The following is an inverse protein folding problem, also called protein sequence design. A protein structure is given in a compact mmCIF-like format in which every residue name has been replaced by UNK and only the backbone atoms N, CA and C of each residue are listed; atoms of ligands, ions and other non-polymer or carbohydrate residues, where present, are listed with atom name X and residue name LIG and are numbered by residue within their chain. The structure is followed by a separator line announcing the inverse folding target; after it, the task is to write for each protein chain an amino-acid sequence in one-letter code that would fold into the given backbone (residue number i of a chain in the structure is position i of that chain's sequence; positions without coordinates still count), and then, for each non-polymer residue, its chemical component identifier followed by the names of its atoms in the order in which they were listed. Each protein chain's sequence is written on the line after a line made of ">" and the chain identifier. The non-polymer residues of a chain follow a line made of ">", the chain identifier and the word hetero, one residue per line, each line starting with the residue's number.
data_IF_472970754233
#
_entry.id   IF_472970754233
#
_cell.length_a   1.000
_cell.length_b   1.000
_cell.length_c   1.000
_cell.angle_alpha   90.00
_cell.angle_beta   90.00
_cell.angle_gamma   90.00
#
_symmetry.space_group_name_H-M   'P 1'
#
loop_
_entity.id
_entity.type
_entity.pdbx_description
1 polymer ?
#
# COMPACT_ATOMS: atom_id res chain seq x y z
N UNK A 1 43.47 18.19 55.77
CA UNK A 1 43.06 18.55 56.49
C UNK A 1 41.20 18.02 55.39
N UNK A 2 40.74 16.88 55.90
CA UNK A 2 39.62 16.10 55.54
C UNK A 2 38.34 16.28 55.91
N UNK A 3 37.29 17.12 55.28
CA UNK A 3 36.26 16.55 55.63
C UNK A 3 35.34 16.17 54.52
N UNK A 4 34.75 15.32 54.66
CA UNK A 4 33.57 14.64 54.16
C UNK A 4 32.33 15.50 54.38
N UNK A 5 31.71 15.62 53.09
CA UNK A 5 30.38 15.58 53.24
C UNK A 5 29.49 15.43 52.43
N UNK A 6 28.36 13.93 52.24
CA UNK A 6 27.49 14.02 51.34
C UNK A 6 26.54 14.66 51.14
N UNK A 7 25.69 15.15 50.56
CA UNK A 7 23.73 15.07 50.83
C UNK A 7 23.50 14.89 48.98
N UNK A 8 22.93 13.77 49.42
CA UNK A 8 21.54 13.02 48.41
C UNK A 8 20.52 14.46 48.47
N UNK A 9 19.94 14.94 47.53
CA UNK A 9 18.66 15.28 47.22
C UNK A 9 18.35 14.64 45.75
N UNK A 10 17.39 13.57 45.87
CA UNK A 10 16.52 12.70 44.91
C UNK A 10 15.41 13.86 45.08
N UNK A 11 15.21 14.59 44.45
CA UNK A 11 13.38 15.11 44.10
C UNK A 11 12.98 14.26 42.30
N UNK A 12 12.01 13.81 42.68
CA UNK A 12 11.51 12.90 41.55
C UNK A 12 10.17 13.20 41.20
N UNK A 13 9.31 13.34 39.86
CA UNK A 13 8.16 13.06 39.35
C UNK A 13 7.94 15.09 39.10
N UNK A 14 6.92 14.68 38.23
CA UNK A 14 6.02 14.26 37.62
C UNK A 14 6.30 14.60 35.64
N UNK A 15 7.17 13.64 34.79
CA UNK A 15 6.79 13.56 33.88
C UNK A 15 5.43 13.50 33.06
N UNK A 16 4.72 14.64 32.98
CA UNK A 16 3.82 14.42 32.56
C UNK A 16 3.85 13.49 30.59
N UNK A 17 3.21 12.68 31.06
CA UNK A 17 3.78 11.60 29.87
C UNK A 17 2.15 11.38 29.11
N UNK A 18 1.98 12.60 28.03
CA UNK A 18 1.51 12.91 27.58
C UNK A 18 1.16 11.45 26.53
N UNK A 19 0.50 10.39 26.67
CA UNK A 19 0.03 8.83 26.07
C UNK A 19 -0.55 10.00 24.77
N UNK A 20 0.00 10.93 23.80
CA UNK A 20 -0.97 10.71 22.31
C UNK A 20 -1.35 9.82 21.85
N UNK A 21 -3.03 9.59 22.73
CA UNK A 21 -3.55 8.92 22.28
C UNK A 21 -3.35 8.87 20.47
N UNK A 22 -3.30 7.63 19.70
CA UNK A 22 -3.39 7.29 18.30
C UNK A 22 -4.90 8.57 17.92
N UNK A 23 -4.49 9.34 17.08
CA UNK A 23 -5.30 10.44 16.67
C UNK A 23 -6.36 9.30 15.61
N UNK A 24 -7.73 8.73 15.91
CA UNK A 24 -8.87 8.55 15.21
C UNK A 24 -8.24 8.96 13.74
N UNK A 25 -7.40 7.59 12.99
CA UNK A 25 -6.48 7.83 11.93
C UNK A 25 -8.12 8.15 10.67
N UNK A 26 -8.36 8.89 9.79
CA UNK A 26 -8.60 8.85 8.70
C UNK A 26 -9.28 7.23 8.27
N UNK A 27 -10.04 6.71 7.91
CA UNK A 27 -10.47 5.65 7.93
C UNK A 27 -9.89 4.41 6.90
N UNK A 28 -8.51 4.22 7.38
CA UNK A 28 -7.52 3.44 6.47
C UNK A 28 -7.90 2.05 6.39
N UNK A 29 -8.43 1.74 5.77
CA UNK A 29 -8.85 0.49 4.97
C UNK A 29 -7.69 -1.20 6.48
N UNK A 30 -8.02 -1.42 7.24
CA UNK A 30 -6.94 -1.94 8.39
C UNK A 30 -6.49 -3.09 7.57
N UNK A 31 -5.21 -2.61 7.01
CA UNK A 31 -4.13 -3.27 6.80
C UNK A 31 -3.29 -4.18 7.91
N UNK A 32 -2.85 -5.07 7.86
CA UNK A 32 -1.71 -5.50 8.42
C UNK A 32 -0.80 -6.65 7.76
N UNK A 33 0.76 -6.20 8.63
CA UNK A 33 1.66 -6.68 7.85
C UNK A 33 1.80 -8.12 7.85
N UNK A 34 2.05 -8.76 6.46
CA UNK A 34 1.99 -9.77 6.34
C UNK A 34 3.78 -10.81 6.08
N UNK A 35 4.65 -9.47 5.62
CA UNK A 35 5.78 -9.92 5.60
C UNK A 35 6.67 -8.48 5.28
N UNK A 36 8.13 -8.20 5.84
CA UNK A 36 8.87 -7.66 6.03
C UNK A 36 9.99 -8.25 5.34
N UNK A 37 10.47 -7.80 4.33
CA UNK A 37 12.23 -8.05 3.91
C UNK A 37 13.36 -6.86 3.56
N UNK A 38 14.08 -6.95 4.77
CA UNK A 38 15.06 -5.66 4.84
C UNK A 38 16.04 -5.80 3.43
N UNK A 39 16.23 -4.15 3.26
CA UNK A 39 16.88 -3.93 1.84
C UNK A 39 17.78 -2.89 2.22
N UNK A 40 18.80 -2.24 1.38
CA UNK A 40 19.75 -1.36 1.54
C UNK A 40 18.67 -0.14 1.67
N UNK A 41 19.00 1.37 2.82
CA UNK A 41 17.98 2.19 2.67
C UNK A 41 16.55 2.02 3.46
N UNK A 42 16.24 1.12 3.35
CA UNK A 42 14.84 0.41 3.87
C UNK A 42 14.33 -0.89 3.85
N UNK A 43 12.83 -1.31 3.82
CA UNK A 43 12.40 -2.69 3.50
C UNK A 43 11.69 -2.57 2.82
N UNK A 44 11.08 -3.86 1.95
CA UNK A 44 10.02 -4.50 1.18
C UNK A 44 9.28 -4.72 2.29
N UNK A 45 7.70 -4.10 2.36
CA UNK A 45 7.12 -4.24 3.42
C UNK A 45 5.71 -4.75 2.17
N UNK A 46 5.11 -6.31 3.17
CA UNK A 46 3.70 -6.51 1.96
C UNK A 46 2.58 -6.67 3.10
N UNK A 47 1.22 -6.19 2.65
CA UNK A 47 0.46 -5.94 3.23
C UNK A 47 -0.88 -6.69 3.15
N UNK A 48 -1.83 -7.56 3.90
CA UNK A 48 -3.30 -7.53 3.60
C UNK A 48 -4.06 -6.90 3.91
N UNK A 49 -5.04 -6.87 3.48
CA UNK A 49 -6.62 -5.95 4.25
C UNK A 49 -7.59 -7.25 5.33
N UNK A 50 -7.64 -6.14 5.87
CA UNK A 50 -9.05 -6.55 6.75
C UNK A 50 -10.01 -6.95 6.21
N UNK A 51 -10.60 -8.32 5.11
CA UNK A 51 -12.04 -7.72 4.33
C UNK A 51 -12.88 -6.28 4.70
N UNK A 52 -12.59 -5.73 4.10
CA UNK A 52 -14.05 -4.62 3.67
C UNK A 52 -14.79 -5.84 2.64
N UNK A 53 -15.99 -6.06 3.09
CA UNK A 53 -16.94 -7.17 2.69
C UNK A 53 -17.23 -5.78 1.30
N UNK A 54 -16.63 -6.41 -0.01
CA UNK A 54 -17.24 -6.02 -1.21
C UNK A 54 -18.87 -6.35 -1.27
N UNK A 55 -19.31 -5.06 -1.49
CA UNK A 55 -21.01 -5.93 -1.91
C UNK A 55 -21.05 -6.69 -2.93
N UNK A 56 -21.72 -7.71 -2.68
CA UNK A 56 -22.23 -8.51 -3.76
C UNK A 56 -22.87 -7.24 -4.32
N UNK A 57 -22.47 -7.83 -6.41
CA UNK A 57 -23.26 -7.42 -7.06
C UNK A 57 -24.99 -7.34 -6.62
N UNK A 58 -25.58 -6.09 -6.83
CA UNK A 58 -27.26 -5.81 -6.58
C UNK A 58 -27.87 -6.66 -7.63
N UNK A 59 -27.16 -7.21 -8.84
CA UNK A 59 -27.62 -7.33 -10.37
C UNK A 59 -27.60 -8.72 -10.77
N UNK A 60 -26.69 -9.61 -9.84
CA UNK A 60 -27.12 -11.32 -10.09
C UNK A 60 -26.79 -11.80 -8.75
N UNK A 61 -27.25 -13.34 -8.89
CA UNK A 61 -26.30 -13.95 -7.59
C UNK A 61 -27.14 -14.28 -6.62
N UNK A 62 -28.63 -13.71 -6.51
CA UNK A 62 -30.07 -13.96 -5.84
C UNK A 62 -30.35 -15.52 -6.42
N UNK A 63 -31.25 -15.42 -5.47
CA UNK A 63 -31.92 -17.12 -5.70
C UNK A 63 -32.94 -17.18 -6.75
N UNK A 64 -33.27 -15.97 -7.32
CA UNK A 64 -33.99 -16.18 -8.70
C UNK A 64 -33.10 -15.27 -9.44
N UNK A 65 -32.14 -15.28 -9.31
CA UNK A 65 -31.45 -14.38 -10.37
C UNK A 65 -30.66 -15.36 -11.13
N UNK A 66 -29.53 -15.14 -12.50
CA UNK A 66 -29.22 -15.58 -13.35
C UNK A 66 -27.83 -15.51 -12.59
N UNK A 67 -27.11 -17.00 -12.82
CA UNK A 67 -25.69 -16.93 -12.22
C UNK A 67 -24.76 -16.32 -12.98
N UNK A 68 -24.14 -14.82 -12.06
CA UNK A 68 -22.95 -14.32 -12.43
C UNK A 68 -22.61 -14.68 -13.75
N UNK A 69 -22.12 -14.31 -14.98
CA UNK A 69 -21.26 -14.57 -15.96
C UNK A 69 -19.93 -14.56 -15.45
N UNK A 70 -19.19 -15.49 -15.93
CA UNK A 70 -17.69 -14.84 -15.71
C UNK A 70 -17.26 -13.37 -15.97
N UNK A 71 -16.78 -12.61 -15.18
CA UNK A 71 -16.14 -11.62 -15.33
C UNK A 71 -14.89 -11.48 -16.48
N UNK A 72 -15.89 -11.23 -17.49
CA UNK A 72 -14.97 -11.23 -19.19
C UNK A 72 -14.40 -9.57 -18.44
N UNK A 73 -12.74 -9.72 -17.80
CA UNK A 73 -12.17 -8.74 -17.98
C UNK A 73 -12.16 -7.70 -19.15
N UNK A 74 -13.27 -6.60 -19.76
CA UNK A 74 -12.90 -5.62 -20.12
C UNK A 74 -11.92 -4.59 -19.44
N UNK A 75 -10.68 -4.99 -20.24
CA UNK A 75 -9.09 -4.05 -19.83
C UNK A 75 -9.33 -3.18 -20.59
N UNK A 76 -9.98 -1.80 -20.28
CA UNK A 76 -9.76 -0.74 -20.89
C UNK A 76 -8.57 -0.71 -20.97
N UNK A 77 -7.98 -0.14 -22.04
CA UNK A 77 -6.86 -0.95 -22.35
C UNK A 77 -5.31 -0.18 -21.54
N UNK A 78 -4.16 -0.69 -21.50
CA UNK A 78 -3.06 -0.13 -20.98
C UNK A 78 -3.03 0.82 -21.06
N UNK A 79 -3.45 1.98 -21.67
CA UNK A 79 -2.59 3.02 -22.38
C UNK A 79 -2.47 4.29 -21.27
N UNK A 80 -3.09 4.22 -20.32
CA UNK A 80 -2.57 5.18 -19.63
C UNK A 80 -3.34 5.28 -18.45
N UNK A 81 -2.76 5.16 -16.92
CA UNK A 81 -3.28 5.44 -15.73
C UNK A 81 -3.68 6.94 -15.58
N UNK A 82 -4.87 6.77 -14.94
CA UNK A 82 -5.38 8.17 -14.40
C UNK A 82 -4.36 8.62 -13.29
N UNK A 83 -3.79 9.58 -13.30
CA UNK A 83 -2.52 10.63 -12.34
C UNK A 83 -3.67 11.29 -11.40
N UNK A 84 -3.12 10.82 -10.12
CA UNK A 84 -4.14 11.48 -9.03
C UNK A 84 -2.83 12.82 -8.42
N UNK A 85 -3.19 14.31 -9.26
CA UNK A 85 -2.29 15.44 -8.94
C UNK A 85 -2.36 15.51 -7.34
N UNK A 86 -2.99 15.17 -6.55
CA UNK A 86 -3.45 15.17 -5.23
C UNK A 86 -2.23 15.20 -4.00
N UNK A 87 -2.32 15.71 -2.74
CA UNK A 87 -1.02 15.34 -2.18
C UNK A 87 -0.85 13.95 -1.95
N UNK A 88 -1.40 13.09 -2.73
CA UNK A 88 -0.82 11.58 -2.14
C UNK A 88 0.33 10.84 -2.82
N UNK A 89 1.45 11.45 -4.10
CA UNK A 89 2.23 11.17 -4.49
C UNK A 89 3.44 10.75 -3.66
N UNK A 90 3.78 9.85 -3.99
CA UNK A 90 4.87 9.22 -3.82
C UNK A 90 6.29 9.74 -3.64
N UNK A 91 7.33 10.39 -3.28
CA UNK A 91 8.52 10.57 -3.70
C UNK A 91 9.38 10.18 -4.65
N UNK A 92 9.57 10.15 -6.00
CA UNK A 92 10.14 10.07 -6.37
C UNK A 92 11.03 8.68 -6.88
N UNK A 93 12.26 9.28 -5.90
CA UNK A 93 13.37 8.37 -5.37
C UNK A 93 12.72 6.95 -4.56
N UNK A 94 11.79 7.22 -3.67
CA UNK A 94 11.24 5.92 -3.18
C UNK A 94 10.07 5.13 -4.10
N UNK A 95 9.61 6.35 -4.56
CA UNK A 95 9.09 4.99 -5.60
C UNK A 95 10.06 4.11 -6.71
N UNK A 96 11.08 4.90 -6.98
CA UNK A 96 12.14 4.39 -8.09
C UNK A 96 12.64 2.83 -6.93
N UNK A 97 13.21 3.22 -5.57
CA UNK A 97 13.40 1.85 -4.75
C UNK A 97 12.51 1.02 -5.03
N UNK A 98 11.20 1.02 -4.75
CA UNK A 98 10.05 0.27 -4.88
C UNK A 98 9.91 -0.41 -6.30
N UNK A 99 10.19 -0.20 -7.60
CA UNK A 99 9.98 -0.51 -8.77
C UNK A 99 11.08 -1.18 -9.06
N UNK A 100 12.87 -0.96 -8.57
CA UNK A 100 13.70 -1.23 -8.50
C UNK A 100 13.64 -2.91 -7.91
N UNK A 101 13.24 -2.64 -6.90
CA UNK A 101 13.28 -3.90 -5.85
C UNK A 101 11.96 -4.91 -6.85
N UNK A 102 11.13 -4.43 -7.43
CA UNK A 102 10.21 -5.45 -7.94
C UNK A 102 10.94 -5.99 -9.45
N UNK A 103 11.89 -4.93 -10.29
CA UNK A 103 12.65 -5.51 -11.37
C UNK A 103 14.06 -7.10 -10.72
N UNK A 104 14.45 -6.24 -9.77
CA UNK A 104 15.45 -6.81 -9.26
C UNK A 104 15.00 -8.08 -8.31
N UNK A 105 13.67 -8.54 -8.15
CA UNK A 105 13.03 -9.90 -7.38
C UNK A 105 11.92 -10.28 -8.47
N UNK A 106 11.81 -10.28 -9.55
CA UNK A 106 10.56 -10.23 -10.49
C UNK A 106 10.33 -11.99 -10.20
N UNK A 107 10.84 -12.85 -10.03
CA UNK A 107 10.53 -13.91 -9.75
C UNK A 107 10.15 -14.43 -8.32
N UNK A 108 10.45 -13.54 -7.42
CA UNK A 108 9.61 -13.73 -6.46
C UNK A 108 8.04 -13.77 -5.99
N UNK A 109 7.36 -14.66 -5.49
CA UNK A 109 6.39 -15.00 -5.43
C UNK A 109 5.90 -14.05 -4.25
N UNK A 110 4.71 -13.01 -4.37
CA UNK A 110 4.53 -12.15 -3.00
C UNK A 110 3.65 -13.24 -1.87
N UNK A 111 3.56 -13.08 -0.90
CA UNK A 111 2.94 -13.27 0.20
C UNK A 111 1.48 -14.01 0.04
N UNK A 112 0.89 -14.92 0.22
CA UNK A 112 -0.93 -15.21 0.16
C UNK A 112 -1.67 -14.38 0.55
N UNK A 113 -2.17 -13.92 0.01
CA UNK A 113 -3.36 -12.51 0.82
C UNK A 113 -2.57 -11.68 0.80
N UNK A 114 -1.49 -11.21 0.37
CA UNK A 114 -1.14 -9.83 0.19
C UNK A 114 -2.33 -9.19 -0.85
N UNK A 115 -2.53 -7.40 -0.64
CA UNK A 115 -2.80 -6.61 -1.26
C UNK A 115 -2.41 -5.16 -1.56
N UNK A 116 -1.40 -4.96 -0.99
CA UNK A 116 -0.36 -4.00 -1.02
C UNK A 116 1.27 -4.67 -0.59
N UNK A 117 2.02 -3.84 -1.52
CA UNK A 117 3.73 -4.03 -1.39
C UNK A 117 3.95 -2.54 -1.18
N UNK A 118 4.75 -2.61 -0.47
CA UNK A 118 5.61 -0.70 0.07
C UNK A 118 6.96 -0.97 0.35
N UNK A 119 7.12 0.19 -0.21
CA UNK A 119 9.13 0.54 0.29
C UNK A 119 8.90 1.35 1.85
N UNK A 120 9.41 0.84 2.64
CA UNK A 120 9.45 1.25 4.03
C UNK A 120 10.80 2.36 4.33
N UNK A 121 10.95 3.38 4.34
CA UNK A 121 12.26 3.63 4.72
C UNK A 121 12.84 3.58 5.97
N UNK A 122 13.96 3.61 6.28
CA UNK A 122 14.44 3.29 7.43
C UNK A 122 14.71 4.35 8.06
N UNK A 123 15.13 5.20 7.88
CA UNK A 123 15.60 6.59 8.77
C UNK A 123 14.69 7.40 8.77
N UNK A 124 13.23 7.20 8.10
CA UNK A 124 12.36 8.33 8.91
C UNK A 124 11.26 6.73 9.20
N UNK A 125 11.21 5.51 8.85
CA UNK A 125 10.43 4.73 9.92
C UNK A 125 8.98 4.61 8.69
N UNK A 126 8.53 5.65 7.97
CA UNK A 126 7.42 5.91 7.58
C UNK A 126 7.48 4.95 6.11
N UNK A 127 6.13 4.24 5.91
CA UNK A 127 5.88 3.75 4.62
C UNK A 127 5.75 4.48 3.53
N UNK A 128 6.84 4.94 2.55
CA UNK A 128 6.59 5.77 1.37
C UNK A 128 5.84 5.02 -0.13
N UNK A 129 6.14 4.58 -1.04
CA UNK A 129 5.76 4.10 -2.36
C UNK A 129 5.11 2.84 -1.90
N UNK A 130 3.53 2.70 -2.27
CA UNK A 130 3.46 1.50 -2.15
C UNK A 130 2.34 1.28 -3.73
N UNK A 131 2.54 -0.27 -3.71
CA UNK A 131 1.57 -0.62 -5.11
C UNK A 131 0.25 -1.35 -4.29
N UNK A 132 -1.05 -1.32 -4.81
CA UNK A 132 -2.27 -1.79 -3.95
C UNK A 132 -3.12 -2.47 -5.06
N UNK A 133 -3.43 -3.39 -4.85
CA UNK A 133 -4.81 -4.15 -5.75
C UNK A 133 -5.82 -4.52 -4.63
N UNK A 134 -7.10 -4.45 -5.53
CA UNK A 134 -8.36 -4.71 -4.85
C UNK A 134 -8.46 -6.47 -4.38
N UNK A 135 -8.15 -6.85 -5.46
CA UNK A 135 -8.61 -8.37 -4.61
C UNK A 135 -7.61 -9.28 -4.69
N UNK A 136 -7.59 -10.35 -3.89
CA UNK A 136 -6.48 -10.95 -3.68
C UNK A 136 -6.06 -11.98 -5.27
N UNK A 137 -4.88 -12.58 -5.43
CA UNK A 137 -4.33 -13.01 -6.22
C UNK A 137 -3.42 -14.33 -5.80
N UNK A 138 -3.94 -15.34 -6.41
CA UNK A 138 -2.96 -16.20 -6.27
C UNK A 138 -1.85 -16.77 -6.78
N UNK A 139 -0.41 -16.51 -6.12
CA UNK A 139 0.29 -16.96 -7.04
C UNK A 139 1.14 -15.35 -7.85
N UNK A 140 0.82 -14.45 -7.16
CA UNK A 140 1.39 -13.48 -7.27
C UNK A 140 2.67 -12.84 -7.67
N UNK A 141 3.52 -12.59 -8.60
CA UNK A 141 5.06 -12.22 -8.39
C UNK A 141 4.87 -10.83 -8.71
N UNK A 142 6.52 -10.76 -7.89
CA UNK A 142 7.13 -9.01 -8.43
C UNK A 142 6.80 -8.58 -9.67
N UNK A 143 6.78 -9.48 -11.12
CA UNK A 143 7.04 -9.63 -12.51
C UNK A 143 5.64 -8.52 -12.83
N UNK A 144 4.57 -9.42 -12.09
CA UNK A 144 2.75 -9.18 -12.69
C UNK A 144 2.94 -7.56 -12.27
N UNK A 145 3.53 -6.87 -11.34
CA UNK A 145 3.07 -5.41 -11.00
C UNK A 145 4.22 -4.64 -12.23
N UNK A 146 5.25 -4.88 -12.33
CA UNK A 146 6.25 -4.31 -12.89
C UNK A 146 5.67 -3.29 -13.75
N UNK A 147 5.42 -3.33 -14.94
CA UNK A 147 4.49 -3.26 -16.32
C UNK A 147 3.78 -2.41 -15.79
N UNK A 148 2.46 -2.07 -15.04
CA UNK A 148 1.63 -0.72 -14.33
C UNK A 148 2.15 -0.05 -13.86
N UNK A 149 3.57 -0.86 -12.47
CA UNK A 149 4.08 0.63 -11.76
C UNK A 149 5.19 1.30 -12.48
N UNK A 150 5.88 0.98 -13.54
CA UNK A 150 6.95 1.73 -14.23
C UNK A 150 5.71 2.74 -15.25
N UNK A 151 4.48 2.38 -16.05
CA UNK A 151 3.78 3.02 -16.16
C UNK A 151 2.91 4.49 -15.57
N UNK A 152 2.77 3.94 -14.31
CA UNK A 152 2.53 5.40 -13.40
C UNK A 152 3.50 6.24 -13.23
N UNK A 153 4.57 5.29 -13.12
CA UNK A 153 5.81 6.45 -12.68
C UNK A 153 6.29 7.04 -13.72
N UNK A 154 5.97 6.72 -14.90
CA UNK A 154 6.60 7.52 -15.99
C UNK A 154 5.67 8.65 -16.71
N UNK A 155 4.59 8.37 -15.93
CA UNK A 155 3.42 9.24 -16.57
C UNK A 155 2.77 9.90 -15.47
N UNK A 156 2.99 10.20 -14.23
CA UNK A 156 2.20 10.82 -13.28
C UNK A 156 3.34 11.05 -11.98
N UNK A 157 4.06 11.56 -12.76
CA UNK A 157 5.54 11.95 -11.98
C UNK A 157 5.20 13.29 -11.38
N UNK A 158 4.98 14.36 -11.68
CA UNK A 158 4.69 16.04 -11.99
C UNK A 158 4.85 16.65 -10.57
N UNK A 159 4.16 15.85 -9.25
CA UNK A 159 4.33 16.52 -8.47
C UNK A 159 4.01 14.99 -6.88
N UNK A 160 5.15 14.58 -7.44
CA UNK A 160 5.17 12.84 -6.74
C UNK A 160 4.38 11.63 -7.16
N UNK A 161 4.68 10.31 -7.24
CA UNK A 161 3.69 9.67 -8.08
C UNK A 161 2.64 8.85 -7.45
N UNK A 162 1.76 9.33 -8.14
CA UNK A 162 0.04 8.67 -8.15
C UNK A 162 -0.52 8.54 -8.98
N UNK A 163 -0.91 7.26 -9.16
CA UNK A 163 -2.02 7.03 -10.49
C UNK A 163 -2.47 5.66 -10.08
N UNK A 164 -3.75 5.27 -10.84
CA UNK A 164 -4.67 4.00 -10.65
C UNK A 164 -4.98 3.86 -12.06
N UNK A 165 -5.43 2.57 -12.19
CA UNK A 165 -5.89 1.57 -13.37
C UNK A 165 -7.22 1.23 -12.62
N UNK A 166 -8.27 1.73 -13.17
CA UNK A 166 -9.94 1.16 -12.81
C UNK A 166 -9.62 -0.58 -12.88
N UNK A 167 -9.55 -1.16 -13.78
CA UNK A 167 -9.75 -2.50 -13.91
C UNK A 167 -8.54 -3.09 -15.03
N UNK A 168 -7.51 -3.55 -14.22
CA UNK A 168 -6.52 -4.83 -15.10
C UNK A 168 -6.99 -6.03 -14.78
N UNK A 169 -5.73 -6.61 -15.42
CA UNK A 169 -6.20 -8.30 -15.02
C UNK A 169 -4.72 -8.39 -14.71
N UNK A 170 -4.57 -9.17 -13.44
CA UNK A 170 -3.49 -9.93 -13.03
C UNK A 170 -3.85 -11.42 -13.11
N UNK A 171 -2.87 -12.07 -13.92
CA UNK A 171 -3.20 -13.56 -13.89
C UNK A 171 -4.80 -13.82 -13.61
N UNK A 172 -5.62 -13.55 -14.46
CA UNK A 172 -7.01 -13.74 -14.81
C UNK A 172 -7.57 -13.30 -14.04
N UNK A 173 -7.52 -12.72 -12.99
CA UNK A 173 -8.33 -11.60 -11.88
C UNK A 173 -8.34 -10.14 -11.84
N UNK A 174 -9.60 -9.80 -12.56
CA UNK A 174 -9.81 -8.45 -13.01
C UNK A 174 -10.27 -7.45 -11.55
N UNK A 175 -9.05 -6.52 -11.68
CA UNK A 175 -8.97 -5.69 -10.13
C UNK A 175 -8.46 -4.00 -10.23
N UNK A 176 -8.63 -3.34 -9.47
CA UNK A 176 -7.92 -2.11 -9.05
C UNK A 176 -6.70 -2.19 -9.14
N UNK A 177 -6.19 -1.33 -9.85
CA UNK A 177 -4.31 -1.45 -8.99
C UNK A 177 -4.05 0.27 -9.26
N UNK A 178 -2.92 0.51 -7.90
CA UNK A 178 -2.73 1.48 -7.88
C UNK A 178 -1.38 1.90 -7.51
N UNK A 179 -0.51 3.03 -7.24
CA UNK A 179 0.54 3.17 -7.00
C UNK A 179 0.47 4.81 -6.19
N UNK A 180 0.88 4.92 -4.93
CA UNK A 180 0.58 6.19 -4.28
C UNK A 180 1.74 5.80 -3.26
N UNK A 181 1.80 7.00 -2.22
CA UNK A 181 2.29 6.90 -1.01
C UNK A 181 1.19 6.34 0.05
N UNK A 182 1.89 5.33 1.04
CA UNK A 182 1.32 5.15 1.85
C UNK A 182 -0.13 4.15 1.46
N UNK A 183 -1.32 4.17 2.42
CA UNK A 183 -2.48 3.37 2.18
C UNK A 183 -3.24 4.45 1.12
N UNK A 184 -2.99 5.13 0.32
CA UNK A 184 -3.26 6.42 0.02
C UNK A 184 -4.27 6.09 -1.73
N UNK A 185 -4.30 4.79 -1.87
CA UNK A 185 -4.93 4.17 -3.16
C UNK A 185 -6.42 3.77 -1.87
N UNK A 186 -7.43 4.39 -2.36
CA UNK A 186 -8.82 4.50 -2.30
C UNK A 186 -9.39 3.65 -3.26
N UNK A 187 -10.64 2.64 -2.72
CA UNK A 187 -11.20 2.03 -3.46
C UNK A 187 -12.76 2.57 -4.70
N UNK A 188 -12.90 1.79 -5.30
CA UNK A 188 -13.50 2.51 -6.29
C UNK A 188 -15.20 2.84 -5.80
N UNK A 189 -15.69 2.85 -4.66
CA UNK A 189 -16.81 3.01 -4.14
C UNK A 189 -16.49 4.86 -3.54
N UNK A 190 -15.88 5.70 -3.70
CA UNK A 190 -15.56 6.68 -3.09
C UNK A 190 -15.57 7.90 -4.48
N UNK A 191 -15.67 7.27 -5.36
CA UNK A 191 -15.21 8.16 -6.61
C UNK A 191 -17.05 8.32 -7.72
N UNK A 192 -17.86 7.81 -6.68
CA UNK A 192 -19.57 7.82 -6.90
C UNK A 192 -20.37 9.13 -6.15
#
# INVERSE_FOLDING_TARGET
>A
MQFSTVTLLMASLMATGLMASPTAGSDEASVYELKSEKREGGSIVQYGEVKRSLAPRKDCGGWFQPKCPPPTCHVTALDSPECDGKKNGGTNSVCDELVNDLYGNKDTVLVAGAQQICWKNDGTGKTGCCIKWTKAVAGLTKNDLIERADKIKSTCDTNGISGKYNTVNLRGVCLSYCMSIGAGCKDESDFS
#
